data_IF_303521313519
#
_entry.id   IF_303521313519
#
_cell.length_a   1.000
_cell.length_b   1.000
_cell.length_c   1.000
_cell.angle_alpha   90.00
_cell.angle_beta   90.00
_cell.angle_gamma   90.00
#
_symmetry.space_group_name_H-M   'P 1'
#
loop_
_entity.id
_entity.type
_entity.pdbx_description
1 polymer ?
#
# COMPACT_ATOMS: atom_id res chain seq x y z
N UNK A 1 7.61 21.47 44.15
CA UNK A 1 5.86 21.48 43.31
C UNK A 1 6.20 21.70 41.95
N UNK A 2 7.64 22.65 41.44
CA UNK A 2 8.14 22.43 40.29
C UNK A 2 7.84 20.94 39.69
N UNK A 3 8.84 20.18 40.25
CA UNK A 3 9.03 18.67 39.43
C UNK A 3 8.10 18.34 38.90
N UNK A 4 6.93 18.03 39.74
CA UNK A 4 5.66 17.45 39.49
C UNK A 4 5.12 18.20 38.07
N UNK A 5 4.91 19.24 38.07
CA UNK A 5 3.87 20.30 37.39
C UNK A 5 5.24 20.10 36.07
N UNK A 6 6.49 19.56 36.09
CA UNK A 6 7.54 19.77 34.74
C UNK A 6 7.05 18.37 34.31
N UNK A 7 7.17 17.04 35.27
CA UNK A 7 6.02 15.63 35.01
C UNK A 7 5.08 15.55 33.84
N UNK A 8 4.47 16.30 34.79
CA UNK A 8 2.69 16.48 34.21
C UNK A 8 3.10 16.76 33.16
N UNK A 9 3.54 18.09 32.60
CA UNK A 9 3.33 18.60 31.39
C UNK A 9 4.20 17.62 30.12
N UNK A 10 5.09 16.61 30.05
CA UNK A 10 6.11 16.23 29.97
C UNK A 10 5.04 14.82 29.40
N UNK A 11 4.36 14.68 30.15
CA UNK A 11 3.54 13.19 30.27
C UNK A 11 2.09 13.70 28.97
N UNK A 12 1.53 14.92 29.54
CA UNK A 12 0.99 15.14 28.32
C UNK A 12 1.47 15.81 27.17
N UNK A 13 2.19 16.36 26.94
CA UNK A 13 2.57 16.50 25.39
C UNK A 13 3.46 15.04 25.01
N UNK A 14 3.55 14.17 25.54
CA UNK A 14 4.15 12.80 24.99
C UNK A 14 3.02 12.22 24.75
N UNK A 15 1.86 11.97 25.31
CA UNK A 15 0.57 11.71 24.84
C UNK A 15 0.38 12.14 23.69
N UNK A 16 0.03 13.56 23.57
CA UNK A 16 -0.47 14.34 23.01
C UNK A 16 0.13 13.92 21.44
N UNK A 17 1.65 14.20 21.44
CA UNK A 17 1.91 13.65 20.37
C UNK A 17 2.05 12.28 19.70
N UNK A 18 1.99 11.26 20.64
CA UNK A 18 2.00 9.84 20.19
C UNK A 18 0.11 9.81 19.35
N UNK A 19 -0.71 10.57 20.58
CA UNK A 19 -2.03 10.75 19.46
C UNK A 19 -2.29 11.22 18.11
N UNK A 20 -1.26 12.29 18.08
CA UNK A 20 -0.96 12.67 16.84
C UNK A 20 -0.35 12.04 15.99
N UNK A 21 0.43 11.59 16.11
CA UNK A 21 1.34 10.74 15.27
C UNK A 21 0.63 9.77 14.55
N UNK A 22 -0.28 9.15 15.41
CA UNK A 22 -1.49 7.85 15.54
C UNK A 22 -2.28 8.30 14.78
N UNK A 23 -3.29 9.28 14.45
CA UNK A 23 -4.12 10.23 13.38
C UNK A 23 -3.16 10.30 12.07
N UNK A 24 -2.48 10.75 12.50
CA UNK A 24 -1.30 11.00 10.87
C UNK A 24 -0.83 9.92 10.46
N UNK A 25 -0.72 8.89 10.89
CA UNK A 25 -0.83 7.34 9.82
C UNK A 25 -1.95 6.63 9.61
N UNK A 26 -3.03 6.97 10.40
CA UNK A 26 -3.97 6.75 9.42
C UNK A 26 -4.76 7.91 8.48
N UNK A 27 -4.13 8.91 8.87
CA UNK A 27 -4.91 10.27 7.46
C UNK A 27 -3.62 9.57 6.10
N UNK A 28 -2.36 9.40 6.50
CA UNK A 28 -1.45 9.47 5.60
C UNK A 28 -1.95 7.73 4.78
N UNK A 29 -2.43 6.56 5.69
CA UNK A 29 -3.04 5.99 4.70
C UNK A 29 -4.30 6.44 3.83
N UNK A 30 -4.94 7.22 4.11
CA UNK A 30 -6.20 8.24 3.49
C UNK A 30 -5.55 8.38 2.21
N UNK A 31 -4.29 9.01 2.36
CA UNK A 31 -3.41 9.65 1.39
C UNK A 31 -3.07 8.91 0.60
N UNK A 32 -2.80 7.31 0.99
CA UNK A 32 -2.18 6.81 0.02
C UNK A 32 -2.88 6.52 -1.37
N UNK A 33 -2.29 7.14 -3.10
CA UNK A 33 -2.40 6.59 -3.70
C UNK A 33 -2.82 5.43 -4.48
N UNK A 34 -2.90 4.02 -3.53
CA UNK A 34 -2.51 2.91 -3.65
C UNK A 34 -3.44 2.24 -5.33
N UNK A 35 -4.75 2.40 -5.96
CA UNK A 35 -4.65 2.59 -6.92
C UNK A 35 -3.51 2.81 -8.12
N UNK A 36 -2.95 2.00 -9.24
CA UNK A 36 -2.24 2.31 -10.03
C UNK A 36 -1.49 1.26 -10.45
N UNK A 37 -0.69 1.57 -11.20
CA UNK A 37 0.89 0.76 -11.64
C UNK A 37 1.86 0.63 -10.78
N UNK A 38 2.45 -0.51 -10.41
CA UNK A 38 3.54 -0.95 -9.08
C UNK A 38 4.65 -2.00 -10.34
N UNK A 39 5.63 -1.60 -10.21
CA UNK A 39 6.74 -2.54 -10.85
C UNK A 39 7.47 -3.03 -9.69
N UNK A 40 7.66 -4.02 -9.68
CA UNK A 40 8.63 -5.04 -8.97
C UNK A 40 9.99 -4.48 -9.74
N UNK A 41 10.51 -3.83 -8.73
CA UNK A 41 12.08 -3.30 -8.65
C UNK A 41 13.57 -4.65 -8.71
N UNK A 42 13.01 -5.60 -8.33
CA UNK A 42 14.46 -6.93 -8.60
C UNK A 42 13.90 -8.09 -9.64
N UNK A 43 12.36 -8.10 -10.28
CA UNK A 43 12.32 -9.15 -11.14
C UNK A 43 11.86 -8.71 -12.08
N UNK A 44 11.13 -7.18 -12.52
CA UNK A 44 10.54 -7.12 -13.43
C UNK A 44 9.33 -7.50 -13.61
N UNK A 45 8.44 -8.14 -12.12
CA UNK A 45 6.80 -7.88 -12.37
C UNK A 45 6.43 -6.80 -12.34
N UNK A 46 4.77 -7.05 -12.73
CA UNK A 46 3.47 -5.76 -12.12
C UNK A 46 2.60 -5.94 -12.05
N UNK A 47 2.35 -5.17 -10.86
CA UNK A 47 1.30 -5.22 -10.09
C UNK A 47 0.33 -4.11 -10.58
N UNK A 48 -0.81 -4.75 -10.98
CA UNK A 48 -1.72 -3.06 -11.36
C UNK A 48 -3.30 -3.56 -10.61
N UNK A 49 -3.43 -2.35 -9.49
CA UNK A 49 -4.48 -2.36 -8.65
C UNK A 49 -4.93 -1.18 -9.25
N UNK A 50 -6.77 -1.25 -9.62
CA UNK A 50 -7.75 -0.70 -9.96
C UNK A 50 -8.59 -0.40 -8.90
N UNK A 51 -9.56 0.69 -9.21
CA UNK A 51 -10.63 0.75 -8.08
C UNK A 51 -10.47 2.49 -6.68
N UNK A 52 -11.11 1.98 -5.85
CA UNK A 52 -10.84 2.93 -5.32
C UNK A 52 -9.73 2.32 -3.75
N UNK A 53 -9.33 3.02 -3.00
CA UNK A 53 -8.38 2.95 -1.66
C UNK A 53 -8.53 1.86 -0.78
N UNK A 54 -10.39 1.47 -0.44
CA UNK A 54 -10.52 0.07 -0.30
C UNK A 54 -10.62 -0.87 -0.95
N UNK A 55 -11.00 -1.17 -2.42
CA UNK A 55 -10.51 -2.42 -3.02
C UNK A 55 -11.15 -1.93 -4.50
N UNK A 56 -10.84 -3.24 -5.34
CA UNK A 56 -11.22 -3.24 -6.76
C UNK A 56 -11.00 -4.41 -7.44
N UNK A 57 -10.28 -3.99 -8.45
CA UNK A 57 -9.57 -5.20 -9.47
C UNK A 57 -7.83 -4.98 -9.41
N UNK A 58 -7.43 -6.40 -9.61
CA UNK A 58 -6.16 -6.41 -9.82
C UNK A 58 -5.85 -7.10 -10.68
N UNK A 59 -4.40 -6.73 -11.16
CA UNK A 59 -3.47 -7.73 -12.06
C UNK A 59 -2.48 -7.98 -11.94
N UNK A 60 -1.93 -8.97 -11.97
CA UNK A 60 -0.48 -9.22 -12.04
C UNK A 60 0.17 -9.55 -13.23
N UNK A 61 1.25 -9.36 -13.62
CA UNK A 61 1.98 -10.10 -14.71
C UNK A 61 3.38 -10.22 -14.68
N UNK A 62 3.71 -11.19 -13.81
CA UNK A 62 4.96 -11.93 -13.02
C UNK A 62 5.40 -12.69 -14.30
N UNK A 63 6.62 -13.15 -14.15
CA UNK A 63 7.45 -14.23 -15.07
C UNK A 63 7.03 -15.35 -14.91
N UNK A 64 6.13 -16.24 -13.75
CA UNK A 64 5.53 -17.63 -13.39
C UNK A 64 4.29 -17.26 -14.32
N UNK A 65 3.46 -16.18 -14.65
CA UNK A 65 2.22 -16.01 -15.32
C UNK A 65 1.56 -14.95 -15.10
N UNK A 66 0.42 -14.83 -15.58
CA UNK A 66 -0.65 -13.59 -15.31
C UNK A 66 -1.53 -14.45 -14.15
N UNK A 67 -2.00 -13.32 -13.29
CA UNK A 67 -2.98 -13.59 -12.32
C UNK A 67 -4.17 -12.27 -12.51
N UNK A 68 -5.36 -12.43 -11.96
CA UNK A 68 -6.11 -11.43 -12.04
C UNK A 68 -7.64 -11.83 -11.30
N UNK A 69 -7.76 -10.57 -10.60
CA UNK A 69 -9.07 -10.79 -10.04
C UNK A 69 -9.23 -9.31 -8.76
N UNK A 70 -10.19 -9.67 -7.27
CA UNK A 70 -10.27 -8.48 -6.94
C UNK A 70 -9.53 -8.22 -5.71
N UNK A 71 -9.62 -7.05 -5.13
CA UNK A 71 -8.70 -7.00 -3.83
C UNK A 71 -9.14 -5.92 -3.21
N UNK A 72 -8.90 -6.21 -1.93
CA UNK A 72 -9.59 -5.08 -0.82
C UNK A 72 -8.29 -5.04 0.14
N UNK A 73 -8.56 -3.26 0.82
CA UNK A 73 -7.62 -3.19 1.52
C UNK A 73 -7.99 -3.11 3.26
N UNK A 74 -8.04 -4.07 4.38
CA UNK A 74 -7.93 -4.07 5.39
C UNK A 74 -6.91 -3.25 6.70
N UNK A 75 -6.94 -1.89 6.66
CA UNK A 75 -5.81 -1.82 7.32
C UNK A 75 -4.65 -1.61 6.54
N UNK A 76 -3.58 -2.73 6.91
CA UNK A 76 -2.28 -2.96 6.49
C UNK A 76 -2.29 -4.36 6.06
N UNK A 77 -3.55 -4.59 5.53
CA UNK A 77 -3.20 -6.25 4.87
C UNK A 77 -3.96 -6.06 3.55
N UNK A 78 -3.20 -6.62 2.79
CA UNK A 78 -3.72 -6.54 1.52
C UNK A 78 -4.49 -7.90 0.92
N UNK A 79 -5.62 -8.35 1.12
CA UNK A 79 -6.50 -8.98 0.29
C UNK A 79 -6.39 -9.09 -1.22
N UNK A 80 -6.30 -10.12 -1.94
CA UNK A 80 -6.03 -10.68 -3.01
C UNK A 80 -7.41 -11.85 -3.18
N UNK A 81 -8.39 -11.89 -4.01
CA UNK A 81 -9.22 -13.02 -4.75
C UNK A 81 -8.97 -13.14 -5.71
N UNK A 82 -8.32 -14.09 -6.31
CA UNK A 82 -7.62 -14.67 -7.50
C UNK A 82 -9.28 -15.13 -8.31
N UNK A 83 -9.64 -14.38 -9.47
CA UNK A 83 -10.54 -15.20 -10.24
C UNK A 83 -10.42 -16.68 -10.97
N UNK A 84 -9.36 -17.27 -10.74
CA UNK A 84 -9.09 -18.65 -11.11
C UNK A 84 -9.37 -19.82 -9.68
N UNK A 85 -8.82 -18.80 -8.31
CA UNK A 85 -8.87 -19.87 -7.12
C UNK A 85 -9.76 -19.21 -6.06
N UNK A 86 -10.77 -20.62 -5.34
CA UNK A 86 -11.59 -20.09 -4.69
C UNK A 86 -11.06 -19.80 -3.10
N UNK A 87 -9.26 -19.66 -2.94
CA UNK A 87 -8.72 -19.30 -1.84
C UNK A 87 -8.32 -17.80 -2.02
N UNK A 88 -8.71 -17.12 -0.75
CA UNK A 88 -8.42 -15.65 -0.45
C UNK A 88 -6.72 -16.02 -0.45
N UNK A 89 -6.39 -15.39 -0.78
CA UNK A 89 -4.53 -14.52 -0.62
C UNK A 89 -4.50 -12.91 0.93
N UNK A 90 -3.82 -13.11 1.72
CA UNK A 90 -3.67 -12.76 2.36
C UNK A 90 -1.87 -11.53 2.20
N UNK A 91 -1.90 -10.37 2.56
CA UNK A 91 -0.72 -9.92 2.24
C UNK A 91 -0.61 -8.95 3.42
N UNK A 92 0.65 -8.40 4.36
CA UNK A 92 1.18 -7.24 4.64
C UNK A 92 1.89 -6.64 3.91
N UNK A 93 1.05 -5.32 3.80
CA UNK A 93 1.41 -4.27 2.91
C UNK A 93 2.11 -2.96 3.68
N UNK A 94 2.83 -2.82 3.46
CA UNK A 94 4.16 -1.59 4.09
C UNK A 94 4.48 -0.89 3.11
N UNK A 95 3.89 0.05 3.26
CA UNK A 95 4.45 1.14 2.57
C UNK A 95 5.63 2.03 3.27
N UNK A 96 7.04 2.04 2.31
CA UNK A 96 7.87 2.58 2.41
C UNK A 96 7.92 4.41 2.51
N UNK A 97 7.74 5.04 1.58
CA UNK A 97 7.56 6.19 0.99
C UNK A 97 6.40 6.42 0.02
N UNK A 98 6.49 7.78 -0.90
CA UNK A 98 5.78 8.10 -2.00
C UNK A 98 6.15 7.03 -2.77
N UNK A 99 5.19 6.47 -3.87
CA UNK A 99 5.28 5.58 -4.59
C UNK A 99 6.23 4.09 -4.36
N UNK A 100 6.36 3.80 -2.71
CA UNK A 100 7.08 2.77 -2.82
C UNK A 100 6.14 2.02 -1.86
N UNK A 101 5.73 0.63 -2.10
CA UNK A 101 5.03 -0.45 -1.51
C UNK A 101 5.71 -1.44 -1.05
N UNK A 102 5.71 -2.03 -0.05
CA UNK A 102 6.34 -4.09 0.26
C UNK A 102 5.11 -4.64 0.10
N UNK A 103 5.30 -5.41 -0.51
CA UNK A 103 3.80 -6.81 -0.23
C UNK A 103 4.74 -7.72 1.10
N UNK A 104 4.64 -8.57 1.42
CA UNK A 104 5.05 -9.70 2.26
C UNK A 104 3.75 -10.46 2.85
N UNK A 105 3.93 -11.90 2.25
CA UNK A 105 3.32 -13.40 2.45
C UNK A 105 3.56 -14.28 1.27
N UNK A 106 2.29 -15.54 1.68
CA UNK A 106 3.05 -16.43 0.94
C UNK A 106 3.39 -16.25 -0.60
N UNK A 107 4.78 -16.94 -1.06
CA UNK A 107 4.43 -16.65 -2.74
C UNK A 107 5.34 -15.29 -2.99
N UNK A 108 5.19 -14.46 -2.24
CA UNK A 108 5.86 -12.71 -2.48
C UNK A 108 6.43 -12.41 -1.27
N UNK A 109 7.37 -12.86 -0.19
CA UNK A 109 8.14 -12.79 0.77
C UNK A 109 8.78 -11.36 -0.11
N UNK A 110 8.78 -10.51 0.57
CA UNK A 110 9.12 -9.01 1.52
C UNK A 110 9.72 -8.43 -0.26
N UNK A 111 8.44 -8.71 -0.79
CA UNK A 111 8.66 -7.76 -2.84
C UNK A 111 8.15 -6.11 -2.52
N UNK A 112 9.09 -5.68 -3.00
CA UNK A 112 9.15 -4.47 -3.13
C UNK A 112 8.61 -3.62 -4.35
N UNK A 113 7.73 -3.31 -4.74
CA UNK A 113 7.51 -2.16 -6.05
C UNK A 113 7.24 -0.99 -5.63
N UNK A 114 8.07 -0.06 -6.73
CA UNK A 114 7.59 1.19 -7.42
C UNK A 114 7.06 1.52 -7.66
N UNK A 115 5.95 2.99 -7.92
CA UNK A 115 4.83 3.28 -8.34
C UNK A 115 5.25 3.68 -9.56
N UNK A 116 4.27 2.96 -11.00
CA UNK A 116 4.67 3.72 -11.99
C UNK A 116 4.54 5.28 -11.87
N UNK A 117 5.10 5.93 -12.22
CA UNK A 117 4.97 7.66 -12.07
C UNK A 117 4.70 8.05 -13.56
N UNK A 118 4.11 7.79 -14.88
CA UNK A 118 3.99 7.80 -16.07
C UNK A 118 2.69 8.90 -15.56
N UNK A 119 3.07 10.16 -15.68
CA UNK A 119 2.41 10.90 -16.56
C UNK A 119 2.44 11.36 -17.99
N UNK A 120 2.15 10.22 -18.44
CA UNK A 120 2.27 9.80 -20.25
C UNK A 120 1.15 9.25 -20.30
N UNK A 121 0.17 10.12 -20.48
CA UNK A 121 -1.13 9.27 -21.51
C UNK A 121 -1.08 9.54 -22.77
N UNK A 122 -0.30 8.30 -23.84
CA UNK A 122 0.03 7.94 -25.02
C UNK A 122 -1.15 9.07 -25.78
N UNK A 123 -1.08 10.02 -25.94
CA UNK A 123 -1.86 10.85 -27.55
C UNK A 123 -1.71 9.68 -28.72
N UNK A 124 -2.18 8.91 -28.51
CA UNK A 124 -2.65 8.51 -29.97
C UNK A 124 -2.64 9.50 -31.05
N UNK A 125 -1.91 9.85 -31.65
CA UNK A 125 -2.08 10.66 -32.90
C UNK A 125 -3.08 9.21 -34.09
N UNK A 126 -4.47 10.14 -34.53
CA UNK A 126 -5.10 9.19 -34.94
C UNK A 126 -4.33 9.45 -36.37
N UNK A 127 -3.99 8.24 -36.72
CA UNK A 127 -3.32 8.14 -38.32
C UNK A 127 -2.25 9.47 -39.50
#
# INVERSE_FOLDING_TARGET
>A
MSFLLVAAAVGVVTFLWVRVTRQNRQRWLHRLDLPGVWHWAEQGGRLELSGELDGGRYRIDDPDGEERGEWSLHGHKLELTPESAETVQFYELRFFDEGKIGIDGPGRERRVYAKERSNVVPLKRRS
#
